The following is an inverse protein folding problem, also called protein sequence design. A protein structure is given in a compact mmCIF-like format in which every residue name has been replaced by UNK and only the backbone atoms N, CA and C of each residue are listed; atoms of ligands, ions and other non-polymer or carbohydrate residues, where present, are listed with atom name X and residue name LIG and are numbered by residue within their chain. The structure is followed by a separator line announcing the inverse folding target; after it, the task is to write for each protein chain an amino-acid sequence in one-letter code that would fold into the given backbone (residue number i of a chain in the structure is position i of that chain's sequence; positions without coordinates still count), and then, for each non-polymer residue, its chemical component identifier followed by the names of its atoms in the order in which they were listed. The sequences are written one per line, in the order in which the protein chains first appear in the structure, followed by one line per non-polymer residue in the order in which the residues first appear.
data_IF_808312338792
#
_entry.id   IF_808312338792
#
_cell.length_a   1.000
_cell.length_b   1.000
_cell.length_c   1.000
_cell.angle_alpha   90.00
_cell.angle_beta   90.00
_cell.angle_gamma   90.00
#
_symmetry.space_group_name_H-M   'P 1'
#
loop_
_entity.id
_entity.type
_entity.pdbx_description
1 polymer ?
#
# COMPACT_ATOMS: atom_id res chain seq x y z
N UNK A 1 -47.73 18.26 54.12
CA UNK A 1 -46.75 17.45 53.46
C UNK A 1 -45.57 18.58 52.98
N UNK A 2 -44.37 19.24 53.66
CA UNK A 2 -43.49 19.82 52.96
C UNK A 2 -42.00 18.92 51.96
N UNK A 3 -42.93 19.01 51.13
CA UNK A 3 -41.67 18.36 49.76
C UNK A 3 -40.96 19.51 49.56
N UNK A 4 -39.22 19.61 50.17
CA UNK A 4 -38.81 20.41 49.99
C UNK A 4 -38.41 20.42 48.40
N UNK A 5 -37.94 21.71 47.84
CA UNK A 5 -37.64 21.49 45.97
C UNK A 5 -36.38 21.57 46.19
N UNK A 6 -35.15 20.90 47.19
CA UNK A 6 -34.24 20.32 47.28
C UNK A 6 -34.18 18.61 46.44
N UNK A 7 -34.72 18.12 46.65
CA UNK A 7 -35.12 16.82 46.51
C UNK A 7 -35.01 16.53 44.93
N UNK A 8 -36.12 17.29 44.23
CA UNK A 8 -36.30 16.74 42.81
C UNK A 8 -35.31 17.43 41.93
N UNK A 9 -34.03 18.29 42.30
CA UNK A 9 -32.71 18.50 41.34
C UNK A 9 -31.74 17.90 41.60
N UNK A 10 -31.65 16.24 42.09
CA UNK A 10 -30.83 15.55 42.39
C UNK A 10 -31.20 14.32 41.36
N UNK A 11 -32.02 13.66 40.94
CA UNK A 11 -32.52 12.94 40.42
C UNK A 11 -32.38 12.62 38.57
N UNK A 12 -32.75 14.46 38.35
CA UNK A 12 -32.85 14.68 37.13
C UNK A 12 -30.84 14.61 36.46
N UNK A 13 -29.98 14.62 37.30
CA UNK A 13 -28.48 14.76 37.13
C UNK A 13 -27.99 13.38 36.81
N UNK A 14 -28.59 11.98 37.22
CA UNK A 14 -28.08 10.61 37.06
C UNK A 14 -28.56 10.20 36.18
N UNK A 15 -29.77 10.44 35.28
CA UNK A 15 -30.16 10.24 34.10
C UNK A 15 -29.85 10.22 32.83
N UNK A 16 -28.72 11.23 32.64
CA UNK A 16 -28.10 11.55 32.04
C UNK A 16 -26.84 11.24 31.53
N UNK A 17 -26.10 10.45 32.60
CA UNK A 17 -24.66 9.98 32.55
C UNK A 17 -24.73 8.36 32.14
N UNK A 18 -25.65 7.99 31.96
CA UNK A 18 -25.85 6.17 31.83
C UNK A 18 -25.85 6.20 30.42
N UNK A 19 -26.72 7.30 29.44
CA UNK A 19 -26.89 6.91 28.37
C UNK A 19 -25.36 6.81 27.45
N UNK A 20 -24.66 8.02 27.72
CA UNK A 20 -23.00 8.17 27.26
C UNK A 20 -21.75 7.42 27.27
N UNK A 21 -22.30 5.84 28.43
CA UNK A 21 -20.76 5.12 28.25
C UNK A 21 -21.63 3.62 27.46
N UNK A 22 -22.83 3.64 26.68
CA UNK A 22 -23.62 2.49 26.16
C UNK A 22 -22.88 2.61 24.30
N UNK A 23 -22.64 3.72 24.21
CA UNK A 23 -22.17 3.67 22.94
C UNK A 23 -21.00 4.06 23.05
N UNK A 24 -19.93 4.17 23.53
CA UNK A 24 -18.50 3.47 23.06
C UNK A 24 -18.13 2.58 23.09
N UNK A 25 -19.54 1.77 22.54
CA UNK A 25 -18.84 0.38 21.98
C UNK A 25 -18.92 0.41 20.69
N UNK A 26 -18.28 1.22 20.10
CA UNK A 26 -18.34 1.06 18.61
C UNK A 26 -17.12 0.42 18.54
N UNK A 27 -16.94 -1.05 18.18
CA UNK A 27 -16.04 -1.54 17.90
C UNK A 27 -14.67 -1.45 16.83
N UNK A 28 -13.58 -1.62 17.01
CA UNK A 28 -12.56 -0.87 16.95
C UNK A 28 -12.46 -0.40 15.29
N UNK A 29 -13.09 0.97 15.30
CA UNK A 29 -12.54 1.45 13.78
C UNK A 29 -11.03 1.21 13.60
N UNK A 30 -10.90 -0.02 12.88
CA UNK A 30 -9.84 -0.34 11.91
C UNK A 30 -9.47 1.55 10.91
N UNK A 31 -9.26 2.57 11.51
CA UNK A 31 -9.14 3.69 10.90
C UNK A 31 -7.56 3.29 10.14
N UNK A 32 -7.27 4.15 9.14
CA UNK A 32 -6.44 4.31 8.59
C UNK A 32 -4.70 4.39 9.30
N UNK A 33 -3.83 3.94 9.47
CA UNK A 33 -2.87 3.97 10.25
C UNK A 33 -1.40 4.64 9.15
N UNK A 34 -0.95 5.71 9.74
CA UNK A 34 -0.37 6.68 8.95
C UNK A 34 1.12 6.09 9.07
N UNK A 35 2.18 6.03 8.45
CA UNK A 35 3.51 6.04 8.63
C UNK A 35 4.44 6.49 8.31
N UNK A 36 5.46 7.54 8.38
CA UNK A 36 6.55 7.88 8.09
C UNK A 36 7.35 6.97 7.77
N UNK A 37 8.00 6.85 6.78
CA UNK A 37 8.99 6.68 6.19
C UNK A 37 10.24 7.64 6.32
N UNK A 38 11.28 6.65 6.34
CA UNK A 38 12.69 7.60 6.43
C UNK A 38 13.43 7.58 5.10
N UNK A 39 13.92 9.04 5.10
CA UNK A 39 14.67 9.63 3.83
C UNK A 39 15.31 8.83 3.41
N UNK A 40 16.01 8.67 2.22
CA UNK A 40 17.35 8.04 1.83
C UNK A 40 18.02 8.73 1.05
N UNK A 41 19.11 8.46 0.71
CA UNK A 41 20.12 8.84 -0.38
C UNK A 41 21.28 7.43 -0.86
N UNK A 42 21.19 7.74 -2.02
CA UNK A 42 22.51 6.86 -2.85
C UNK A 42 23.15 7.49 -3.77
N UNK A 43 24.38 7.90 -3.50
CA UNK A 43 25.19 8.38 -4.75
C UNK A 43 26.04 6.79 -5.19
N UNK A 44 26.46 7.22 -7.06
CA UNK A 44 27.01 6.51 -7.47
C UNK A 44 27.79 6.90 -8.37
N UNK A 45 29.03 6.53 -8.49
CA UNK A 45 29.91 7.01 -9.86
C UNK A 45 29.86 5.60 -10.88
N UNK A 46 29.23 6.24 -12.02
CA UNK A 46 29.68 5.11 -13.13
C UNK A 46 30.91 5.17 -13.48
N UNK A 47 30.56 3.91 -15.00
CA UNK A 47 31.88 3.62 -15.19
C UNK A 47 33.01 5.22 -16.36
N UNK A 48 31.78 5.77 -16.84
CA UNK A 48 32.36 6.90 -17.69
C UNK A 48 32.61 8.07 -16.61
N UNK A 49 32.91 8.04 -15.66
CA UNK A 49 32.93 9.30 -14.30
C UNK A 49 31.57 9.90 -14.01
N UNK A 50 30.38 9.92 -15.13
CA UNK A 50 29.04 10.44 -14.44
C UNK A 50 28.76 9.92 -13.23
N UNK A 51 28.62 10.81 -11.92
CA UNK A 51 28.43 10.76 -10.78
C UNK A 51 26.82 11.01 -10.39
N UNK A 52 25.75 10.05 -10.40
CA UNK A 52 24.35 9.76 -9.85
C UNK A 52 24.02 9.98 -8.65
N UNK A 53 23.27 10.78 -8.38
CA UNK A 53 22.87 11.10 -7.05
C UNK A 53 21.02 10.73 -6.62
N UNK A 54 20.73 9.90 -6.50
CA UNK A 54 19.37 9.72 -5.93
C UNK A 54 18.87 9.90 -4.95
N UNK A 55 17.63 10.76 -4.13
CA UNK A 55 17.13 11.17 -3.36
C UNK A 55 15.68 10.61 -2.79
N UNK A 56 15.10 10.57 -1.93
CA UNK A 56 13.71 9.54 -1.80
C UNK A 56 13.48 11.11 -0.31
N UNK A 57 12.63 11.37 -0.12
CA UNK A 57 12.36 12.00 0.38
C UNK A 57 10.81 12.53 0.73
N UNK A 58 10.55 12.62 2.26
CA UNK A 58 8.84 12.82 2.75
C UNK A 58 8.53 12.06 2.61
N UNK A 59 8.72 10.49 2.31
CA UNK A 59 8.05 9.35 2.12
C UNK A 59 7.02 8.91 3.21
N UNK A 60 5.75 8.48 2.71
CA UNK A 60 4.48 7.83 4.01
C UNK A 60 3.86 7.02 3.23
N UNK A 61 3.81 6.10 4.32
CA UNK A 61 2.49 5.25 3.73
C UNK A 61 1.30 5.28 5.08
N UNK A 62 -0.01 5.15 4.30
CA UNK A 62 -0.99 5.34 4.77
C UNK A 62 -2.13 3.76 4.97
N UNK A 63 -1.82 3.30 5.78
CA UNK A 63 -1.89 1.60 5.81
C UNK A 63 -3.80 1.34 6.35
N UNK A 64 -4.42 1.47 5.42
CA UNK A 64 -5.84 0.98 5.31
C UNK A 64 -6.56 -0.21 5.57
N UNK A 65 -7.54 -0.23 6.51
CA UNK A 65 -8.17 -1.57 6.71
C UNK A 65 -8.83 -2.60 4.87
N UNK A 66 -8.84 -3.37 4.71
CA UNK A 66 -9.20 -4.53 3.71
C UNK A 66 -10.22 -3.21 2.89
N UNK A 67 -9.87 -3.18 1.53
CA UNK A 67 -11.19 -2.51 0.92
C UNK A 67 -12.28 -2.85 0.37
N UNK A 68 -11.88 -4.61 0.22
CA UNK A 68 -12.96 -5.81 -0.03
C UNK A 68 -13.69 -6.23 1.44
N UNK A 69 -13.17 -6.05 2.70
CA UNK A 69 -13.89 -6.44 3.91
C UNK A 69 -12.66 -8.07 3.92
N UNK A 70 -12.09 -8.56 3.54
CA UNK A 70 -11.78 -9.86 3.23
C UNK A 70 -10.12 -9.75 4.02
N UNK A 71 -10.26 -10.85 5.08
CA UNK A 71 -9.43 -11.01 5.78
C UNK A 71 -8.04 -11.23 5.38
N UNK A 72 -7.90 -11.51 4.01
CA UNK A 72 -6.57 -11.50 3.01
C UNK A 72 -6.09 -10.51 2.00
N UNK A 73 -7.33 -9.09 1.75
CA UNK A 73 -6.65 -8.25 1.84
C UNK A 73 -5.60 -7.09 2.45
N UNK A 74 -4.51 -6.41 2.22
CA UNK A 74 -4.14 -5.40 2.83
C UNK A 74 -4.03 -4.19 1.88
N UNK A 75 -3.73 -3.24 1.74
CA UNK A 75 -3.96 -1.77 1.36
C UNK A 75 -3.12 -0.84 2.13
N UNK A 76 -2.31 -0.44 1.36
CA UNK A 76 -1.55 1.10 1.68
C UNK A 76 -1.54 2.19 0.37
N UNK A 77 -1.32 3.38 0.87
CA UNK A 77 -1.54 4.43 0.22
C UNK A 77 -0.26 5.34 0.89
N UNK A 78 0.80 5.47 -0.28
CA UNK A 78 1.59 5.54 -0.08
C UNK A 78 2.21 7.14 -1.42
N UNK A 79 2.99 8.21 -0.54
CA UNK A 79 3.30 9.36 -0.88
C UNK A 79 4.67 9.86 -0.71
N UNK A 80 5.47 10.39 -1.69
CA UNK A 80 6.93 10.85 -1.27
C UNK A 80 7.56 11.37 -2.74
N UNK A 81 8.58 11.60 -2.47
CA UNK A 81 9.36 12.50 -3.57
C UNK A 81 10.48 11.76 -3.85
N UNK A 82 11.22 11.18 -5.24
CA UNK A 82 11.82 10.75 -5.89
C UNK A 82 12.93 12.21 -6.37
N UNK A 83 14.20 12.66 -5.81
CA UNK A 83 15.06 13.33 -6.68
C UNK A 83 16.25 12.60 -7.55
N UNK A 84 16.85 12.64 -8.87
CA UNK A 84 17.82 12.32 -9.17
C UNK A 84 18.64 13.65 -10.30
N UNK A 85 19.67 13.84 -9.35
CA UNK A 85 21.17 14.77 -9.30
C UNK A 85 21.97 13.99 -10.32
N UNK A 86 22.68 14.39 -11.46
CA UNK A 86 23.61 14.13 -13.01
C UNK A 86 24.85 15.15 -12.42
N UNK A 87 25.67 14.63 -12.47
CA UNK A 87 26.77 15.22 -12.70
C UNK A 87 28.29 14.65 -13.46
N UNK A 88 28.59 15.77 -13.80
CA UNK A 88 29.94 14.92 -14.52
C UNK A 88 30.15 15.09 -16.44
N UNK A 89 30.90 15.24 -17.20
CA UNK A 89 30.80 15.14 -18.63
C UNK A 89 29.74 15.03 -19.44
N UNK A 90 28.82 13.26 -18.77
CA UNK A 90 27.92 12.93 -19.71
C UNK A 90 26.96 13.19 -18.98
N UNK A 91 26.42 14.01 -18.23
CA UNK A 91 25.30 14.42 -17.44
C UNK A 91 24.26 14.78 -18.55
N UNK A 92 23.29 13.78 -19.19
CA UNK A 92 22.57 14.38 -20.21
C UNK A 92 21.37 14.35 -19.52
N UNK A 93 20.95 13.74 -18.89
CA UNK A 93 19.37 12.81 -18.11
C UNK A 93 19.42 11.56 -18.22
N UNK A 94 18.30 11.22 -17.47
CA UNK A 94 17.87 9.42 -17.47
C UNK A 94 16.28 9.31 -17.10
N UNK A 95 16.43 8.01 -16.54
CA UNK A 95 14.89 7.53 -16.28
C UNK A 95 15.00 7.41 -14.50
N UNK A 96 13.88 7.72 -13.86
CA UNK A 96 13.59 7.44 -12.93
C UNK A 96 11.95 6.38 -12.29
N UNK A 97 12.54 5.02 -12.33
CA UNK A 97 11.72 4.36 -11.93
C UNK A 97 11.54 4.11 -10.53
N UNK A 98 10.63 4.51 -9.73
CA UNK A 98 9.88 4.40 -8.49
C UNK A 98 8.75 2.99 -8.39
N UNK A 99 8.96 2.62 -7.47
CA UNK A 99 7.66 1.15 -6.74
C UNK A 99 7.93 0.90 -5.37
N UNK A 100 7.49 0.02 -5.40
CA UNK A 100 7.80 -0.73 -4.10
C UNK A 100 8.02 -2.64 -4.24
N UNK A 101 8.65 -3.24 -3.52
CA UNK A 101 8.74 -4.63 -3.45
C UNK A 101 7.52 -4.79 -2.18
N UNK A 102 6.27 -5.49 -2.26
CA UNK A 102 5.64 -5.84 -1.33
C UNK A 102 5.79 -7.77 -1.38
N UNK A 103 5.99 -7.79 -0.25
CA UNK A 103 5.79 -9.21 -0.10
C UNK A 103 5.13 -9.74 0.80
N UNK A 104 4.32 -10.34 1.38
CA UNK A 104 3.58 -12.01 1.90
C UNK A 104 4.30 -12.87 2.94
N UNK A 105 4.00 -13.22 4.11
CA UNK A 105 4.63 -14.56 4.74
C UNK A 105 3.98 -15.80 4.07
N UNK A 106 2.88 -15.70 3.80
CA UNK A 106 2.34 -17.30 2.77
C UNK A 106 1.14 -16.27 2.13
N UNK A 107 1.16 -16.87 1.06
CA UNK A 107 0.12 -16.70 0.01
C UNK A 107 -1.02 -18.02 0.65
N UNK A 108 -2.31 -17.24 0.47
CA UNK A 108 -3.85 -18.15 0.55
C UNK A 108 -4.76 -17.91 -0.55
N UNK A 109 -4.83 -18.97 -0.76
CA UNK A 109 -5.66 -19.28 -1.83
C UNK A 109 -7.51 -20.15 -2.09
N UNK A 110 -8.28 -19.52 -1.86
CA UNK A 110 -9.06 -20.84 -1.72
C UNK A 110 -10.39 -20.91 -3.28
N UNK A 111 -10.20 -22.23 -3.99
CA UNK A 111 -10.98 -22.49 -4.46
C UNK A 111 -12.51 -23.30 -4.07
N UNK A 112 -13.50 -22.95 -3.66
CA UNK A 112 -14.74 -23.02 -3.27
C UNK A 112 -15.69 -23.10 -4.17
N UNK A 113 -15.96 -24.65 -4.46
CA UNK A 113 -17.32 -25.11 -4.94
C UNK A 113 -18.60 -24.46 -4.96
N UNK A 114 -18.95 -23.49 -4.03
CA UNK A 114 -20.02 -22.47 -4.12
C UNK A 114 -19.86 -20.93 -3.75
N UNK A 115 -19.43 -20.27 -4.55
CA UNK A 115 -19.86 -19.03 -4.57
C UNK A 115 -19.23 -17.89 -4.64
N UNK A 116 -18.06 -18.67 -3.46
CA UNK A 116 -17.20 -17.40 -2.69
C UNK A 116 -15.97 -17.88 -2.86
N UNK A 117 -15.35 -18.10 -4.30
CA UNK A 117 -13.64 -17.78 -4.50
C UNK A 117 -12.95 -17.24 -4.19
N UNK A 118 -11.97 -16.97 -2.98
CA UNK A 118 -10.73 -16.04 -3.14
C UNK A 118 -9.65 -16.45 -4.23
N UNK A 119 -9.66 -15.37 -5.16
CA UNK A 119 -8.80 -15.39 -6.18
C UNK A 119 -7.58 -14.57 -5.33
N UNK A 120 -5.95 -15.06 -5.46
CA UNK A 120 -5.15 -14.61 -5.24
C UNK A 120 -4.73 -13.64 -7.03
N UNK A 121 -4.91 -12.66 -6.67
CA UNK A 121 -4.84 -11.91 -7.86
C UNK A 121 -2.45 -11.16 -7.90
N UNK A 122 -2.11 -12.27 -7.62
CA UNK A 122 -0.50 -12.30 -7.74
C UNK A 122 0.09 -11.83 -8.90
N UNK A 123 0.04 -11.31 -9.92
CA UNK A 123 0.95 -10.90 -10.55
C UNK A 123 2.73 -11.08 -10.91
N UNK A 124 3.12 -11.99 -9.76
CA UNK A 124 4.42 -12.64 -10.17
C UNK A 124 4.49 -13.91 -10.74
N UNK A 125 4.58 -14.42 -11.83
CA UNK A 125 5.27 -15.51 -12.61
C UNK A 125 5.10 -16.61 -11.25
N UNK A 126 3.87 -17.40 -11.23
CA UNK A 126 3.61 -18.35 -10.30
C UNK A 126 2.36 -18.43 -10.14
N UNK A 127 1.55 -19.46 -11.31
CA UNK A 127 0.44 -20.20 -10.80
C UNK A 127 0.28 -21.27 -9.74
N UNK A 128 -0.08 -20.65 -8.57
CA UNK A 128 -0.39 -21.31 -6.96
C UNK A 128 -1.14 -22.43 -7.04
N UNK A 129 -0.68 -23.10 -8.16
CA UNK A 129 -1.16 -24.87 -8.65
C UNK A 129 -1.48 -25.76 -7.47
N UNK A 130 -2.32 -25.37 -7.02
CA UNK A 130 -2.32 -26.01 -5.48
C UNK A 130 -3.57 -26.83 -5.49
N UNK A 131 -3.06 -28.40 -5.62
CA UNK A 131 -4.07 -29.44 -5.26
C UNK A 131 -4.75 -29.69 -4.23
N UNK A 132 -5.74 -28.80 -3.77
CA UNK A 132 -6.57 -28.92 -2.68
C UNK A 132 -7.53 -30.07 -2.85
N UNK A 133 -7.48 -31.08 -1.82
CA UNK A 133 -7.67 -32.18 -1.95
C UNK A 133 -9.28 -32.51 -1.92
N UNK A 134 -9.59 -33.94 -2.84
CA UNK A 134 -10.84 -34.02 -3.43
C UNK A 134 -12.04 -34.63 -1.97
N UNK A 135 -12.46 -33.27 -1.69
CA UNK A 135 -13.48 -33.22 -0.67
C UNK A 135 -14.29 -31.61 -0.45
N UNK A 136 -15.23 -31.36 -0.84
CA UNK A 136 -16.17 -30.00 -0.78
C UNK A 136 -15.00 -28.72 -0.63
N UNK A 137 -14.35 -28.02 -1.13
CA UNK A 137 -14.18 -26.58 -0.63
C UNK A 137 -12.39 -27.06 -0.25
N UNK A 138 -11.74 -26.45 -0.88
CA UNK A 138 -10.19 -26.82 -1.22
C UNK A 138 -9.79 -25.45 -0.67
N UNK A 139 -9.13 -25.50 0.35
CA UNK A 139 -8.18 -24.33 1.04
C UNK A 139 -6.56 -24.53 1.03
N UNK A 140 -5.89 -23.50 0.05
CA UNK A 140 -4.37 -23.69 -0.53
C UNK A 140 -3.62 -22.73 0.27
N UNK A 141 -2.70 -23.32 0.77
CA UNK A 141 -1.71 -22.43 1.13
C UNK A 141 -0.29 -22.74 0.52
N UNK A 142 -0.20 -21.68 0.15
CA UNK A 142 1.44 -21.50 -1.12
C UNK A 142 2.36 -20.81 -0.22
N UNK A 143 3.88 -21.11 -0.52
CA UNK A 143 4.96 -20.08 0.33
C UNK A 143 4.74 -18.43 -0.41
N UNK A 144 5.23 -17.49 0.36
CA UNK A 144 5.01 -15.93 0.35
C UNK A 144 5.83 -15.71 -1.08
N UNK A 145 4.86 -14.90 -1.20
CA UNK A 145 5.01 -14.08 -2.76
C UNK A 145 5.54 -12.68 -2.61
N UNK A 146 6.72 -12.15 -3.43
CA UNK A 146 6.91 -10.73 -3.52
C UNK A 146 6.49 -10.31 -4.80
N UNK A 147 5.95 -8.87 -5.32
CA UNK A 147 5.29 -8.28 -6.35
C UNK A 147 6.06 -6.62 -6.28
N UNK A 148 6.24 -6.04 -7.37
CA UNK A 148 6.49 -4.94 -7.56
C UNK A 148 5.55 -3.84 -8.10
N UNK A 149 5.09 -3.31 -7.37
CA UNK A 149 4.48 -2.05 -7.49
C UNK A 149 5.20 -0.94 -7.97
N UNK A 150 5.00 -0.71 -9.47
CA UNK A 150 5.22 0.40 -10.31
C UNK A 150 4.14 1.51 -9.89
N UNK A 151 5.30 2.77 -9.38
CA UNK A 151 4.23 3.52 -8.73
C UNK A 151 3.56 4.52 -10.02
N UNK A 152 4.92 4.63 -11.05
CA UNK A 152 4.19 5.52 -12.27
C UNK A 152 3.83 4.58 -13.66
N UNK A 153 2.91 5.05 -14.18
CA UNK A 153 2.13 4.66 -15.42
C UNK A 153 2.13 5.48 -16.57
N UNK A 154 2.92 5.42 -17.34
CA UNK A 154 2.79 6.66 -17.56
C UNK A 154 2.64 6.57 -19.65
N UNK A 155 1.64 6.81 -19.80
CA UNK A 155 0.73 6.55 -21.25
C UNK A 155 0.96 7.60 -22.04
N UNK A 156 1.91 6.86 -23.21
CA UNK A 156 1.96 7.52 -24.68
C UNK A 156 1.41 6.69 -25.82
N UNK A 157 0.96 7.76 -26.84
CA UNK A 157 1.03 6.46 -28.06
C UNK A 157 2.37 6.24 -28.69
N UNK A 158 2.35 4.74 -29.03
CA UNK A 158 3.67 4.21 -30.01
C UNK A 158 3.04 4.83 -31.44
N UNK A 159 4.31 4.51 -31.97
CA UNK A 159 4.56 4.40 -33.71
C UNK A 159 3.56 3.96 -34.42
N UNK A 160 2.53 3.52 -34.12
CA UNK A 160 1.52 2.60 -34.51
C UNK A 160 0.11 3.59 -34.20
N UNK A 161 0.13 4.48 -33.33
CA UNK A 161 -1.05 5.05 -32.75
C UNK A 161 -2.20 4.20 -31.65
N UNK A 162 -1.18 2.66 -30.95
CA UNK A 162 -1.45 2.45 -29.88
C UNK A 162 -1.34 3.05 -28.42
N UNK A 163 -2.03 2.76 -27.13
CA UNK A 163 -1.26 2.93 -26.43
C UNK A 163 0.02 2.09 -25.88
N UNK A 164 0.51 3.14 -25.19
CA UNK A 164 2.38 2.06 -24.93
C UNK A 164 2.43 3.05 -23.23
N UNK A 165 2.56 2.28 -22.26
CA UNK A 165 2.67 2.41 -21.05
C UNK A 165 4.10 2.37 -20.65
N UNK A 166 5.00 3.13 -20.02
CA UNK A 166 6.28 3.33 -19.30
C UNK A 166 6.43 3.75 -17.85
N UNK A 167 6.67 2.53 -16.99
CA UNK A 167 6.98 2.47 -15.90
C UNK A 167 7.62 3.46 -14.88
N UNK A 168 8.22 4.29 -15.88
CA UNK A 168 9.74 5.57 -16.13
C UNK A 168 9.27 6.82 -16.01
N UNK A 169 10.30 7.95 -15.75
CA UNK A 169 10.04 9.02 -16.02
C UNK A 169 11.10 9.50 -16.27
N UNK A 170 11.43 10.28 -17.86
CA UNK A 170 12.35 10.52 -18.38
C UNK A 170 12.61 11.67 -18.37
N UNK A 171 14.00 12.36 -17.64
CA UNK A 171 14.19 13.58 -17.76
C UNK A 171 15.37 14.00 -18.46
N UNK A 172 15.78 15.18 -18.85
CA UNK A 172 16.91 15.90 -19.69
C UNK A 172 17.70 16.87 -18.60
N UNK A 173 19.22 17.01 -19.13
CA UNK A 173 19.94 17.72 -17.88
C UNK A 173 20.76 16.77 -16.71
N UNK A 174 21.08 17.68 -16.10
CA UNK A 174 21.68 17.38 -14.82
C UNK A 174 20.74 17.14 -13.49
N UNK A 175 19.17 16.97 -13.41
CA UNK A 175 18.54 17.09 -12.60
C UNK A 175 17.26 16.42 -12.98
N UNK A 176 16.08 15.72 -12.26
CA UNK A 176 15.01 15.45 -12.61
C UNK A 176 14.37 15.12 -10.96
N UNK A 177 13.22 14.98 -11.08
CA UNK A 177 12.52 14.15 -9.89
C UNK A 177 10.97 13.77 -10.52
N UNK A 178 10.68 13.52 -9.39
CA UNK A 178 9.12 12.43 -9.96
C UNK A 178 8.72 12.14 -8.38
N UNK A 179 7.41 13.58 -8.43
CA UNK A 179 6.81 13.24 -7.11
C UNK A 179 5.28 12.22 -7.07
N UNK A 180 4.69 11.27 -6.30
CA UNK A 180 3.64 10.86 -5.94
C UNK A 180 2.77 10.73 -4.93
N UNK A 181 1.73 10.89 -4.89
CA UNK A 181 0.63 11.45 -3.71
C UNK A 181 -0.24 9.88 -3.80
N UNK A 182 -0.58 9.88 -2.41
CA UNK A 182 -1.77 8.61 -2.29
C UNK A 182 -1.95 7.72 -3.70
N UNK A 183 -1.14 7.02 -3.67
CA UNK A 183 -0.73 6.10 -4.85
C UNK A 183 -1.05 4.63 -4.32
N UNK A 184 -2.01 3.90 -4.46
CA UNK A 184 -2.43 2.80 -3.68
C UNK A 184 -1.96 1.73 -4.11
N UNK A 185 -1.97 0.82 -3.18
CA UNK A 185 -1.06 -0.55 -3.13
C UNK A 185 -1.80 -1.79 -2.53
N UNK A 186 -2.55 -2.46 -3.42
CA UNK A 186 -3.42 -3.60 -2.46
C UNK A 186 -2.73 -5.03 -3.46
N UNK A 187 -2.73 -5.94 -2.07
CA UNK A 187 -2.50 -7.20 -2.22
C UNK A 187 -3.72 -8.29 -1.67
N UNK A 188 -3.62 -9.16 -2.16
CA UNK A 188 -5.00 -9.94 -2.07
C UNK A 188 -4.20 -11.77 -1.89
N UNK A 189 -5.05 -12.42 -0.95
CA UNK A 189 -4.44 -14.12 -0.23
C UNK A 189 -3.35 -13.49 0.27
N UNK A 190 -2.94 -12.58 1.14
CA UNK A 190 -2.00 -12.18 2.15
C UNK A 190 -1.91 -13.12 3.62
N UNK A 191 -1.94 -14.34 3.89
CA UNK A 191 -1.78 -14.70 5.00
C UNK A 191 -0.71 -13.97 6.19
N UNK A 192 -1.04 -13.56 6.95
CA UNK A 192 -0.23 -12.79 7.81
C UNK A 192 0.62 -11.84 7.90
N UNK A 193 1.52 -11.35 8.03
CA UNK A 193 1.81 -9.87 8.22
C UNK A 193 2.50 -9.46 6.38
N UNK A 194 2.07 -8.28 5.70
CA UNK A 194 2.79 -7.78 4.64
C UNK A 194 3.79 -6.91 5.11
N UNK A 195 5.00 -6.75 4.19
CA UNK A 195 6.02 -5.59 3.99
C UNK A 195 6.38 -5.27 2.55
N UNK A 196 6.19 -3.61 3.00
CA UNK A 196 6.49 -3.41 1.51
C UNK A 196 7.90 -2.38 1.68
N UNK A 197 8.70 -2.45 0.89
CA UNK A 197 10.28 -1.71 0.71
C UNK A 197 10.28 -1.00 -0.44
N UNK A 198 10.32 0.33 -0.44
CA UNK A 198 10.51 1.64 -1.68
C UNK A 198 11.61 1.33 -2.46
N UNK A 199 11.50 1.41 -3.53
CA UNK A 199 13.09 1.61 -4.53
C UNK A 199 12.91 2.63 -5.48
N UNK A 200 14.13 3.46 -5.84
CA UNK A 200 13.96 4.20 -6.98
C UNK A 200 15.21 3.92 -8.08
#
# INVERSE_FOLDING_TARGET
MNISKSGLRLAAVGAATTVALGFFSAGAANADTFTALPDGEVTKTLVDGTVVKITRTGESANVSPSMGSTPLHRNAWVSGRIGAEVTGPNAKGGSINVGYVVACQATLGAKGGAGAGVTSDWEGTGKVDTKASTATGSVTVGPGQAANYRILDIEKADAYGAESHSGSHSFKGTSGSVTYADSTMAVNGCAGYAQARSFA
#
